data_IF_159682486621
#
_entry.id   IF_159682486621
#
_cell.length_a   1.000
_cell.length_b   1.000
_cell.length_c   1.000
_cell.angle_alpha   90.00
_cell.angle_beta   90.00
_cell.angle_gamma   90.00
#
_symmetry.space_group_name_H-M   'P 1'
#
loop_
_entity.id
_entity.type
_entity.pdbx_description
1 polymer ?
#
# COMPACT_ATOMS: atom_id res chain seq x y z
N UNK A 1 -3.35 4.50 27.61
CA UNK A 1 -1.70 3.94 26.71
C UNK A 1 -2.43 2.91 26.12
N UNK A 2 -3.06 1.69 26.46
CA UNK A 2 -3.52 0.54 26.04
C UNK A 2 -4.25 0.42 24.54
N UNK A 3 -5.28 1.78 24.66
CA UNK A 3 -5.98 1.77 23.14
C UNK A 3 -4.88 2.30 22.28
N UNK A 4 -4.59 3.21 22.32
CA UNK A 4 -3.45 4.14 21.36
C UNK A 4 -2.39 2.68 21.15
N UNK A 5 -1.62 1.87 21.93
CA UNK A 5 -0.80 0.64 21.19
C UNK A 5 -1.81 -0.23 20.79
N UNK A 6 -2.78 -0.88 21.06
CA UNK A 6 -3.44 -1.75 20.16
C UNK A 6 -3.67 -1.05 18.83
N UNK A 7 -3.82 0.16 18.56
CA UNK A 7 -4.05 0.70 16.93
C UNK A 7 -3.14 1.01 16.39
N UNK A 8 -2.14 1.11 16.84
CA UNK A 8 -0.69 0.88 16.29
C UNK A 8 -0.38 -0.57 15.90
N UNK A 9 -0.39 -1.59 16.54
CA UNK A 9 -0.49 -3.12 16.55
C UNK A 9 -0.76 -3.51 15.87
N UNK A 10 -2.44 -3.35 15.93
CA UNK A 10 -3.56 -3.54 15.03
C UNK A 10 -3.29 -3.22 13.37
N UNK A 11 -2.92 -1.68 13.21
CA UNK A 11 -2.45 -1.55 11.95
C UNK A 11 -1.19 -1.50 11.40
N UNK A 12 -0.09 -2.36 12.35
CA UNK A 12 0.99 -3.23 11.83
C UNK A 12 0.62 -4.62 11.48
N UNK A 13 -0.42 -4.89 12.23
CA UNK A 13 -0.47 -6.42 11.92
C UNK A 13 -1.19 -6.70 10.62
N UNK A 14 -2.14 -5.30 10.31
CA UNK A 14 -2.80 -5.92 9.25
C UNK A 14 -1.86 -5.37 7.79
N UNK A 15 -0.60 -4.35 8.11
CA UNK A 15 0.04 -3.74 7.21
C UNK A 15 0.96 -5.25 6.22
N UNK A 16 1.43 -6.17 7.62
CA UNK A 16 2.54 -7.57 7.39
C UNK A 16 1.14 -8.02 6.43
N UNK A 17 0.18 -8.64 7.25
CA UNK A 17 -1.07 -9.48 6.24
C UNK A 17 -1.21 -9.44 5.04
N UNK A 18 -0.75 -7.71 4.61
CA UNK A 18 -1.43 -7.83 3.46
C UNK A 18 -0.69 -7.94 2.42
N UNK A 19 0.28 -7.89 2.69
CA UNK A 19 1.62 -8.53 1.43
C UNK A 19 1.28 -10.03 1.32
N UNK A 20 0.96 -10.74 1.87
CA UNK A 20 0.85 -12.40 1.63
C UNK A 20 -0.14 -12.43 0.51
N UNK A 21 0.95 -13.11 -0.95
CA UNK A 21 -0.28 -13.37 -1.79
C UNK A 21 -1.27 -14.29 -1.52
N UNK A 22 -2.02 -14.69 -2.58
CA UNK A 22 -2.88 -16.11 -2.59
C UNK A 22 -1.63 -17.33 -2.49
N UNK A 23 -2.18 -18.56 -1.89
CA UNK A 23 -0.90 -19.36 -1.96
C UNK A 23 -1.22 -20.07 -3.53
N UNK A 24 -2.18 -20.01 -4.21
CA UNK A 24 -2.05 -20.57 -5.46
C UNK A 24 -1.66 -19.63 -6.71
N UNK A 25 -1.43 -18.37 -6.46
CA UNK A 25 -0.37 -17.55 -7.00
C UNK A 25 1.01 -18.35 -7.12
N UNK A 26 1.46 -19.19 -6.54
CA UNK A 26 3.14 -19.39 -6.38
C UNK A 26 3.29 -20.78 -6.90
N UNK A 27 2.31 -20.99 -7.63
CA UNK A 27 2.95 -21.97 -9.13
C UNK A 27 3.60 -21.12 -10.39
N UNK A 28 4.16 -22.39 -10.49
CA UNK A 28 5.25 -22.20 -11.77
C UNK A 28 4.53 -22.56 -13.05
N UNK A 29 3.73 -21.55 -13.22
CA UNK A 29 3.04 -21.24 -14.82
C UNK A 29 4.25 -20.42 -15.90
N UNK A 30 3.79 -20.77 -17.04
CA UNK A 30 4.58 -20.19 -17.58
C UNK A 30 3.53 -18.16 -17.94
N UNK A 31 4.59 -17.61 -17.82
CA UNK A 31 4.22 -16.21 -17.49
C UNK A 31 4.67 -15.56 -18.67
N UNK A 32 4.40 -14.52 -19.12
CA UNK A 32 4.48 -13.26 -20.52
C UNK A 32 4.69 -11.94 -19.16
N UNK A 33 5.75 -11.97 -19.48
CA UNK A 33 6.66 -10.48 -18.89
C UNK A 33 7.06 -9.23 -19.58
N UNK A 34 6.21 -8.19 -19.27
CA UNK A 34 6.41 -6.65 -19.89
C UNK A 34 8.39 -6.72 -19.74
N UNK A 35 9.19 -6.63 -21.18
CA UNK A 35 10.55 -6.24 -21.03
C UNK A 35 11.11 -5.35 -19.92
N UNK A 36 9.99 -4.11 -20.16
CA UNK A 36 11.12 -3.22 -19.14
C UNK A 36 10.98 -3.25 -17.48
N UNK A 37 10.15 -4.07 -17.22
CA UNK A 37 10.19 -4.32 -15.93
C UNK A 37 10.57 -4.43 -14.98
N UNK A 38 12.09 -5.31 -15.45
CA UNK A 38 12.71 -6.28 -14.53
C UNK A 38 13.11 -5.54 -14.04
N UNK A 39 14.19 -4.91 -14.02
CA UNK A 39 15.03 -4.18 -13.06
C UNK A 39 14.21 -3.17 -11.80
N UNK A 40 13.30 -2.17 -12.60
CA UNK A 40 12.26 -1.09 -11.84
C UNK A 40 11.76 -1.83 -10.91
N UNK A 41 10.59 -2.75 -11.12
CA UNK A 41 10.22 -4.07 -10.32
C UNK A 41 10.69 -4.43 -9.17
N UNK A 42 11.89 -4.61 -9.73
CA UNK A 42 12.77 -5.75 -8.44
C UNK A 42 12.85 -4.30 -7.32
N UNK A 43 13.75 -3.31 -8.03
CA UNK A 43 13.61 -2.26 -7.14
C UNK A 43 12.69 -1.24 -6.06
N UNK A 44 11.73 -1.73 -6.86
CA UNK A 44 10.52 -1.33 -6.13
C UNK A 44 10.10 -2.45 -4.66
N UNK A 45 9.81 -3.47 -5.33
CA UNK A 45 9.38 -4.18 -4.90
C UNK A 45 10.69 -4.42 -3.83
N UNK A 46 11.51 -4.78 -3.46
CA UNK A 46 12.72 -4.34 -2.39
C UNK A 46 12.50 -3.20 -1.92
N UNK A 47 12.47 -1.90 -2.32
CA UNK A 47 12.24 -1.08 -1.51
C UNK A 47 10.91 -0.59 -0.52
N UNK A 48 9.78 -1.20 -1.11
CA UNK A 48 8.49 -1.65 -0.42
C UNK A 48 8.61 -2.19 0.92
N UNK A 49 9.33 -3.68 0.91
CA UNK A 49 9.63 -4.57 1.84
C UNK A 49 10.50 -3.74 2.85
N UNK A 50 11.50 -3.01 2.32
CA UNK A 50 12.82 -2.32 3.54
C UNK A 50 12.18 -1.52 3.95
N UNK A 51 10.99 -0.36 3.63
CA UNK A 51 10.47 0.37 3.87
C UNK A 51 9.24 -0.07 4.98
N UNK A 52 8.63 -1.34 4.82
CA UNK A 52 7.60 -2.13 5.72
C UNK A 52 8.64 -2.48 6.87
N UNK A 53 9.86 -2.98 6.54
CA UNK A 53 11.02 -3.56 8.03
C UNK A 53 11.20 -2.70 8.81
N UNK A 54 11.47 -1.24 7.88
CA UNK A 54 11.69 -0.27 8.78
C UNK A 54 10.85 0.31 9.42
N UNK A 55 9.25 0.48 9.16
CA UNK A 55 8.17 1.11 9.40
C UNK A 55 7.60 0.15 10.76
N UNK A 56 7.93 -1.05 11.25
CA UNK A 56 7.89 -1.93 11.92
C UNK A 56 9.04 -2.31 12.81
N UNK A 57 10.17 -1.43 12.32
CA UNK A 57 11.23 -1.03 14.17
C UNK A 57 11.04 0.20 14.18
N UNK A 58 10.20 1.14 13.26
CA UNK A 58 9.44 2.44 13.88
C UNK A 58 8.41 2.90 14.90
N UNK A 59 7.80 1.81 14.55
CA UNK A 59 6.05 1.38 15.81
C UNK A 59 6.45 0.88 16.73
N UNK A 60 7.77 -0.64 16.90
CA UNK A 60 7.79 -1.24 17.88
C UNK A 60 8.97 0.48 18.85
N UNK A 61 9.85 0.84 18.36
CA UNK A 61 10.30 2.05 18.99
C UNK A 61 9.15 2.77 19.85
N UNK A 62 8.57 3.45 18.84
CA UNK A 62 7.43 4.25 19.31
C UNK A 62 6.85 3.68 20.13
N UNK A 63 6.37 2.35 20.11
CA UNK A 63 5.29 1.77 20.96
C UNK A 63 6.49 1.78 22.83
N UNK A 64 7.64 1.85 22.45
CA UNK A 64 8.97 1.55 23.73
C UNK A 64 8.29 2.98 24.53
N UNK A 65 8.70 3.76 24.03
CA UNK A 65 9.01 5.16 24.23
C UNK A 65 8.13 5.39 24.82
N UNK A 66 6.60 5.31 24.34
CA UNK A 66 5.18 5.53 24.87
C UNK A 66 4.95 4.54 26.67
N UNK A 67 5.37 3.58 26.11
CA UNK A 67 5.51 2.56 27.46
C UNK A 67 6.43 3.13 28.46
N UNK A 68 7.70 3.77 28.09
CA UNK A 68 8.52 4.38 28.99
C UNK A 68 8.21 5.94 29.82
N UNK A 69 6.32 6.56 29.37
CA UNK A 69 6.19 7.36 29.48
C UNK A 69 6.67 8.73 29.16
N UNK A 70 7.81 8.57 27.94
CA UNK A 70 8.04 9.59 27.20
C UNK A 70 7.52 10.39 26.46
N UNK A 71 6.50 9.75 25.73
CA UNK A 71 5.31 10.02 24.45
C UNK A 71 3.90 9.76 25.54
N UNK A 72 2.62 10.97 24.93
CA UNK A 72 1.70 10.72 25.74
C UNK A 72 0.76 9.04 25.20
N UNK A 73 0.61 8.48 26.31
CA UNK A 73 -0.36 7.14 25.73
C UNK A 73 -1.70 7.18 25.09
N UNK A 74 -2.31 8.37 24.91
CA UNK A 74 -3.36 8.98 25.00
C UNK A 74 -3.98 9.36 23.37
N UNK A 75 -5.11 7.97 23.63
CA UNK A 75 -5.29 8.13 22.34
C UNK A 75 -6.00 9.36 21.51
N UNK A 76 -5.57 9.79 20.68
CA UNK A 76 -6.78 11.21 19.67
C UNK A 76 -7.64 10.35 18.31
N UNK A 77 -8.18 11.10 18.90
CA UNK A 77 -9.62 11.12 17.72
C UNK A 77 -8.91 10.46 16.08
N UNK A 78 -8.18 11.39 15.50
CA UNK A 78 -7.85 11.23 14.45
C UNK A 78 -7.00 9.83 14.44
N UNK A 79 -6.41 9.84 15.35
CA UNK A 79 -5.04 8.33 14.98
C UNK A 79 -6.27 6.86 15.16
N UNK A 80 -7.62 6.53 15.78
CA UNK A 80 -8.44 6.49 15.47
C UNK A 80 -8.63 6.49 14.26
N UNK A 81 -9.16 7.17 13.65
CA UNK A 81 -9.65 7.50 12.45
C UNK A 81 -8.58 7.10 11.74
N UNK A 82 -7.06 7.20 11.37
CA UNK A 82 -6.12 7.30 10.50
C UNK A 82 -6.23 5.76 10.63
N UNK A 83 -6.19 4.84 11.76
CA UNK A 83 -5.87 3.77 12.11
C UNK A 83 -7.15 2.79 11.46
N UNK A 84 -8.30 3.11 11.01
CA UNK A 84 -9.86 2.34 10.79
C UNK A 84 -9.38 2.64 8.86
N UNK A 85 -8.62 3.50 8.43
CA UNK A 85 -8.50 3.91 7.29
C UNK A 85 -7.63 3.03 6.79
N UNK A 86 -6.45 2.96 7.44
CA UNK A 86 -5.85 2.58 7.23
C UNK A 86 -5.95 0.77 6.74
N UNK A 87 -6.73 0.06 7.94
CA UNK A 87 -7.03 -0.68 8.06
C UNK A 87 -8.10 -1.55 7.10
N UNK A 88 -8.82 -0.45 6.55
CA UNK A 88 -9.69 -0.50 5.60
C UNK A 88 -8.60 -0.97 4.38
N UNK A 89 -8.04 0.05 4.22
CA UNK A 89 -6.85 0.23 3.04
C UNK A 89 -6.62 -1.28 2.72
N UNK A 90 -5.96 -2.06 3.94
CA UNK A 90 -5.63 -2.97 3.73
C UNK A 90 -6.47 -4.83 3.77
N UNK A 91 -7.42 -4.58 4.24
CA UNK A 91 -8.26 -5.32 3.94
C UNK A 91 -8.61 -5.33 2.36
N UNK A 92 -9.10 -3.84 1.62
CA UNK A 92 -9.66 -4.37 0.43
C UNK A 92 -8.43 -4.91 -0.41
N UNK A 93 -6.48 -4.37 -0.18
CA UNK A 93 -6.11 -5.01 -0.61
C UNK A 93 -6.06 -6.69 -0.54
N UNK A 94 -5.96 -6.98 0.60
CA UNK A 94 -6.50 -8.71 1.13
C UNK A 94 -7.56 -9.18 0.10
N UNK A 95 -8.46 -8.49 -0.01
CA UNK A 95 -9.68 -8.78 -0.84
C UNK A 95 -9.14 -8.74 -2.50
N UNK A 96 -8.37 -7.76 -3.13
CA UNK A 96 -8.05 -7.59 -4.46
C UNK A 96 -7.04 -9.19 -4.62
N UNK A 97 -6.32 -9.20 -3.67
CA UNK A 97 -5.58 -10.45 -3.42
C UNK A 97 -6.16 -11.79 -3.95
N UNK A 98 -7.50 -12.07 -3.27
CA UNK A 98 -8.19 -12.98 -2.95
C UNK A 98 -8.79 -13.10 -4.13
N UNK A 99 -9.51 -11.86 -4.92
CA UNK A 99 -10.28 -12.48 -6.42
C UNK A 99 -9.03 -12.52 -7.40
N UNK A 100 -7.75 -11.94 -7.41
CA UNK A 100 -7.16 -12.62 -8.49
C UNK A 100 -6.67 -14.02 -8.36
N UNK A 101 -6.62 -14.58 -6.91
CA UNK A 101 -6.13 -15.55 -6.68
C UNK A 101 -4.84 -15.91 -7.51
N UNK A 102 -4.99 -17.25 -8.56
CA UNK A 102 -4.19 -17.43 -9.13
C UNK A 102 -3.29 -16.94 -10.36
N UNK A 103 -4.50 -15.75 -10.94
CA UNK A 103 -3.98 -14.33 -11.50
C UNK A 103 -2.82 -13.22 -11.26
N UNK A 104 -2.56 -13.24 -9.78
CA UNK A 104 -1.90 -12.45 -8.79
C UNK A 104 -0.67 -12.36 -9.38
N UNK A 105 0.33 -11.45 -10.06
CA UNK A 105 1.63 -10.94 -9.60
C UNK A 105 1.87 -10.01 -9.09
N UNK A 106 3.10 -9.71 -8.29
CA UNK A 106 4.11 -8.81 -8.08
C UNK A 106 4.02 -7.80 -9.16
N UNK A 107 5.04 -8.40 -9.69
CA UNK A 107 5.31 -7.74 -11.33
C UNK A 107 4.19 -7.71 -12.28
N UNK A 108 4.04 -7.22 -13.21
CA UNK A 108 3.20 -6.95 -14.23
C UNK A 108 3.60 -7.94 -15.70
N UNK A 109 2.75 -9.00 -15.14
CA UNK A 109 2.69 -10.41 -16.07
C UNK A 109 1.65 -10.99 -16.61
N UNK A 110 1.23 -10.97 -17.80
CA UNK A 110 0.16 -11.96 -18.23
C UNK A 110 0.60 -13.41 -17.82
N UNK A 111 -0.54 -14.42 -17.29
CA UNK A 111 -0.47 -15.81 -16.81
C UNK A 111 -0.96 -16.25 -17.73
N UNK A 112 -0.70 -17.62 -18.15
CA UNK A 112 -1.52 -18.77 -19.24
C UNK A 112 -2.62 -18.74 -18.65
N UNK A 113 -3.55 -18.72 -19.48
CA UNK A 113 -4.92 -18.25 -19.23
C UNK A 113 -5.94 -17.31 -18.71
N UNK A 114 -4.62 -16.19 -18.59
CA UNK A 114 -5.42 -14.94 -17.99
C UNK A 114 -6.75 -14.47 -18.55
N UNK A 115 -7.54 -14.34 -17.23
CA UNK A 115 -9.15 -13.87 -17.85
C UNK A 115 -9.27 -12.10 -17.06
N UNK A 116 -9.61 -11.38 -17.91
CA UNK A 116 -10.27 -10.03 -16.96
C UNK A 116 -11.19 -10.28 -15.70
N UNK A 117 -10.48 -10.39 -14.35
CA UNK A 117 -11.29 -10.56 -13.15
C UNK A 117 -11.99 -9.10 -13.04
N UNK A 118 -13.27 -9.57 -12.81
CA UNK A 118 -14.86 -8.66 -12.71
C UNK A 118 -15.32 -8.73 -11.63
N UNK A 119 -15.06 -9.84 -10.28
CA UNK A 119 -15.31 -10.13 -9.23
C UNK A 119 -15.13 -9.62 -8.02
N UNK A 120 -15.57 -9.48 -6.75
CA UNK A 120 -15.35 -8.79 -5.43
C UNK A 120 -14.83 -7.06 -5.94
N UNK A 121 -13.83 -6.45 -5.55
CA UNK A 121 -13.06 -5.03 -5.62
C UNK A 121 -13.49 -4.20 -7.14
N UNK A 122 -13.41 -5.67 -7.81
CA UNK A 122 -13.29 -5.15 -9.25
C UNK A 122 -14.67 -4.53 -9.77
N UNK A 123 -15.47 -5.21 -9.25
CA UNK A 123 -16.44 -4.66 -9.67
C UNK A 123 -16.73 -2.97 -9.55
N UNK A 124 -16.29 -2.25 -9.07
CA UNK A 124 -16.62 -0.91 -8.64
C UNK A 124 -14.99 -0.09 -9.09
N UNK A 125 -14.11 -0.86 -9.02
CA UNK A 125 -12.59 -0.11 -8.68
C UNK A 125 -11.98 -0.84 -9.98
N UNK A 126 -10.78 -0.46 -10.93
CA UNK A 126 -10.08 -0.80 -11.89
C UNK A 126 -8.50 -1.20 -10.81
N UNK A 127 -8.45 -0.40 -9.75
CA UNK A 127 -6.90 -0.79 -9.45
C UNK A 127 -7.05 -0.32 -7.73
N UNK A 128 -8.29 -1.85 -7.31
CA UNK A 128 -8.37 -1.83 -5.83
C UNK A 128 -7.12 -2.01 -4.84
N UNK A 129 -6.56 -2.67 -5.63
CA UNK A 129 -4.99 -3.15 -4.35
C UNK A 129 -4.26 -2.03 -4.22
N UNK A 130 -4.28 -1.41 -5.39
CA UNK A 130 -3.63 0.50 -5.30
C UNK A 130 -4.31 1.17 -4.35
N UNK A 131 -5.65 1.21 -4.38
CA UNK A 131 -6.36 2.26 -3.67
C UNK A 131 -6.45 1.88 -2.12
N UNK A 132 -6.12 0.44 -2.45
CA UNK A 132 -5.75 0.16 -0.65
C UNK A 132 -4.36 0.58 -0.10
N UNK A 133 -3.81 0.58 -0.89
CA UNK A 133 -2.16 1.15 -0.66
C UNK A 133 -2.31 2.40 -0.44
N UNK A 134 -3.37 3.75 -1.05
CA UNK A 134 -3.13 5.09 -0.91
C UNK A 134 -4.07 5.22 0.97
N UNK A 135 -4.94 4.68 0.86
CA UNK A 135 -5.26 4.46 2.53
C UNK A 135 -4.63 4.23 3.18
N UNK A 136 -3.68 2.91 3.23
CA UNK A 136 -2.74 2.39 4.41
C UNK A 136 -1.75 3.61 4.13
N UNK A 137 -1.51 4.08 3.31
CA UNK A 137 -0.64 5.12 3.28
C UNK A 137 -0.40 6.53 4.19
N UNK A 138 -1.52 6.92 4.36
CA UNK A 138 -2.47 7.86 5.26
C UNK A 138 -2.37 7.94 6.68
N UNK A 139 -2.28 6.70 7.10
CA UNK A 139 -1.49 6.36 8.33
C UNK A 139 0.23 6.97 8.88
N UNK A 140 0.70 6.96 7.58
CA UNK A 140 2.02 7.05 8.04
C UNK A 140 2.35 8.50 7.93
N UNK A 141 1.60 9.34 6.69
CA UNK A 141 1.76 10.64 6.59
C UNK A 141 0.93 11.35 7.71
N UNK A 142 0.04 10.96 8.14
CA UNK A 142 -0.69 11.81 9.89
C UNK A 142 0.66 11.17 10.76
N UNK A 143 1.06 10.14 10.63
CA UNK A 143 1.70 10.43 12.06
C UNK A 143 3.39 10.62 12.10
N UNK A 144 3.94 10.85 10.68
CA UNK A 144 5.08 12.13 10.64
C UNK A 144 4.62 13.06 10.66
N UNK A 145 3.65 13.24 9.92
CA UNK A 145 3.17 15.14 9.84
C UNK A 145 3.13 15.48 11.30
N UNK A 146 2.30 14.89 12.26
CA UNK A 146 1.94 15.17 13.37
C UNK A 146 3.10 15.06 14.55
N UNK A 147 3.21 15.59 15.58
CA UNK A 147 4.19 15.91 16.19
C UNK A 147 4.51 14.22 17.20
N UNK A 148 4.26 13.09 16.78
CA UNK A 148 4.38 11.61 17.24
C UNK A 148 5.71 11.23 16.79
N UNK A 149 5.87 10.12 15.38
CA UNK A 149 7.09 9.60 14.65
C UNK A 149 8.47 10.68 14.48
N UNK A 150 7.69 11.94 13.79
CA UNK A 150 9.10 12.67 13.61
C UNK A 150 10.11 13.16 14.37
N UNK A 151 9.19 13.46 15.64
CA UNK A 151 10.32 14.11 16.56
C UNK A 151 10.89 13.41 17.81
N UNK A 152 10.09 12.15 18.02
CA UNK A 152 10.45 11.28 19.02
C UNK A 152 11.24 10.18 18.18
N UNK A 153 11.36 9.59 17.26
CA UNK A 153 11.61 8.10 16.86
C UNK A 153 12.69 8.78 15.58
N UNK A 154 12.36 9.19 14.15
CA UNK A 154 12.96 9.66 13.01
C UNK A 154 14.09 11.06 13.37
N UNK A 155 13.84 11.95 13.72
CA UNK A 155 14.84 13.31 14.03
C UNK A 155 16.04 12.85 14.87
N UNK A 156 15.88 12.05 15.96
CA UNK A 156 16.61 11.58 17.03
C UNK A 156 17.69 10.27 16.36
N UNK A 157 17.42 9.52 15.46
CA UNK A 157 17.87 8.56 14.30
C UNK A 157 19.03 9.32 13.28
N UNK A 158 17.96 10.04 13.00
CA UNK A 158 18.42 10.99 11.39
C UNK A 158 18.42 12.57 11.37
N UNK A 159 19.58 12.83 12.50
CA UNK A 159 19.20 14.80 12.61
C UNK A 159 19.50 15.51 11.57
N UNK A 160 18.41 15.28 10.43
CA UNK A 160 18.29 15.79 9.36
C UNK A 160 17.42 17.07 9.65
N UNK A 161 17.96 18.74 8.99
CA UNK A 161 17.35 19.53 9.29
C UNK A 161 15.93 19.97 8.53
N UNK A 162 15.64 18.96 7.67
CA UNK A 162 14.18 18.93 7.33
C UNK A 162 12.80 18.82 8.38
N UNK A 163 11.89 19.97 8.33
CA UNK A 163 10.93 19.40 9.15
C UNK A 163 10.12 17.92 8.60
N UNK A 164 9.56 17.26 9.24
CA UNK A 164 8.59 15.95 9.02
C UNK A 164 7.53 16.08 7.97
N UNK A 165 6.77 17.00 7.74
CA UNK A 165 5.58 17.51 7.28
C UNK A 165 6.29 17.35 5.23
N UNK A 166 7.52 18.36 5.45
CA UNK A 166 8.30 18.26 4.08
C UNK A 166 8.98 17.11 3.84
N UNK A 167 9.25 16.14 4.79
CA UNK A 167 9.90 14.72 4.08
C UNK A 167 8.14 14.47 3.88
N UNK A 168 7.11 14.11 4.71
CA UNK A 168 5.79 13.69 4.32
C UNK A 168 5.59 13.96 2.99
N UNK A 169 5.58 15.63 2.38
CA UNK A 169 5.49 15.69 1.22
C UNK A 169 5.78 15.31 0.06
N UNK A 170 7.23 15.19 0.41
CA UNK A 170 8.22 14.57 -0.82
C UNK A 170 7.75 12.90 -0.74
N UNK A 171 8.05 12.21 0.14
CA UNK A 171 7.32 10.93 0.24
C UNK A 171 6.24 10.57 -0.72
N UNK A 172 5.21 11.36 0.08
CA UNK A 172 3.99 11.36 -0.46
C UNK A 172 3.57 11.59 -2.29
N UNK A 173 4.49 12.48 -2.95
CA UNK A 173 4.61 13.09 -4.10
C UNK A 173 5.32 11.60 -4.94
N UNK A 174 6.34 11.07 -4.75
CA UNK A 174 7.33 9.83 -5.05
C UNK A 174 5.97 9.04 -5.23
N UNK A 175 5.32 8.80 -3.79
CA UNK A 175 4.86 7.56 -3.56
C UNK A 175 3.89 7.39 -5.08
N UNK A 176 2.81 8.73 -5.15
CA UNK A 176 1.73 8.77 -5.75
C UNK A 176 2.61 9.11 -7.25
N UNK A 177 3.52 9.16 -7.25
CA UNK A 177 3.93 9.28 -8.94
C UNK A 177 4.14 7.71 -9.10
N UNK A 178 4.49 7.12 -8.42
CA UNK A 178 5.49 5.68 -8.62
C UNK A 178 3.75 4.89 -9.09
N UNK A 179 2.84 4.93 -8.47
CA UNK A 179 2.03 3.96 -8.05
C UNK A 179 1.04 4.94 -9.51
N UNK A 180 1.22 5.95 -9.77
CA UNK A 180 0.61 6.28 -11.54
C UNK A 180 1.26 5.48 -12.21
N UNK A 181 2.73 5.52 -12.61
CA UNK A 181 3.01 5.11 -13.14
C UNK A 181 3.06 3.42 -13.23
N UNK A 182 2.94 2.59 -12.32
CA UNK A 182 2.87 1.05 -12.46
C UNK A 182 1.50 1.00 -12.89
N UNK A 183 0.51 1.78 -12.32
CA UNK A 183 -1.27 1.70 -13.16
C UNK A 183 -1.14 2.23 -14.54
N UNK A 184 -0.30 2.93 -15.15
CA UNK A 184 -0.46 2.89 -16.58
C UNK A 184 0.49 1.92 -16.86
N UNK A 185 1.81 1.24 -16.86
CA UNK A 185 2.15 -0.01 -17.21
C UNK A 185 0.95 -0.41 -17.36
N UNK A 186 0.14 -1.26 -15.67
CA UNK A 186 -1.04 -2.29 -16.21
C UNK A 186 -1.74 -1.63 -17.03
N UNK A 187 -1.95 -0.98 -16.90
CA UNK A 187 -3.57 -0.15 -18.00
C UNK A 187 -3.03 -0.49 -19.73
N UNK A 188 -2.17 -0.11 -20.19
CA UNK A 188 -1.25 -0.58 -20.86
C UNK A 188 -1.59 -2.14 -21.50
N UNK A 189 -0.91 -2.98 -20.54
CA UNK A 189 -0.61 -4.13 -20.64
C UNK A 189 -1.54 -5.04 -20.42
N UNK A 190 -2.85 -4.79 -20.07
CA UNK A 190 -4.43 -5.24 -20.29
C UNK A 190 -4.92 -4.96 -21.29
N UNK A 191 -4.84 -3.52 -21.76
CA UNK A 191 -5.16 -3.14 -22.89
C UNK A 191 -4.80 -3.53 -24.13
N UNK A 192 -3.34 -4.17 -24.35
CA UNK A 192 -2.33 -4.97 -25.01
C UNK A 192 -3.19 -6.35 -25.66
N UNK A 193 -3.40 -7.14 -24.36
CA UNK A 193 -3.56 -8.19 -23.95
C UNK A 193 -5.43 -8.18 -24.05
N UNK A 194 -6.37 -7.51 -23.48
CA UNK A 194 -7.60 -7.52 -23.78
C UNK A 194 -8.27 -6.89 -24.57
N UNK A 195 -7.62 -5.91 -25.74
CA UNK A 195 -8.05 -5.26 -26.38
C UNK A 195 -9.44 -4.44 -25.98
N UNK A 196 -10.65 -4.91 -26.90
CA UNK A 196 -11.79 -3.99 -26.50
C UNK A 196 -12.45 -4.27 -25.19
N UNK A 197 -12.31 -5.79 -24.75
CA UNK A 197 -13.52 -6.25 -23.55
C UNK A 197 -12.50 -5.42 -22.29
N UNK A 198 -11.07 -4.97 -22.61
CA UNK A 198 -10.31 -3.76 -21.10
C UNK A 198 -10.85 -2.22 -21.38
N UNK A 199 -11.31 -1.96 -22.43
CA UNK A 199 -11.91 -0.67 -22.94
C UNK A 199 -13.27 -0.63 -22.06
N UNK A 200 -14.49 -1.90 -22.59
CA UNK A 200 -15.65 -1.68 -22.46
C UNK A 200 -15.93 -1.76 -20.96
N UNK A 201 -14.75 -2.63 -19.70
CA UNK A 201 -14.49 -3.04 -18.53
C UNK A 201 -14.09 -1.92 -17.58
N UNK A 202 -13.25 -1.21 -18.52
CA UNK A 202 -12.78 0.19 -17.90
C UNK A 202 -13.34 1.55 -17.79
N UNK A 203 -14.09 1.94 -19.06
CA UNK A 203 -15.27 2.92 -19.32
C UNK A 203 -16.61 2.72 -18.02
N UNK A 204 -16.63 1.92 -17.02
CA UNK A 204 -17.66 1.98 -16.08
C UNK A 204 -17.66 1.75 -14.52
N UNK A 205 -15.78 1.69 -14.43
CA UNK A 205 -15.10 1.74 -12.87
C UNK A 205 -14.60 3.11 -12.77
N UNK A 206 -14.56 2.83 -11.33
CA UNK A 206 -13.34 4.07 -10.94
C UNK A 206 -12.02 3.72 -11.17
N UNK A 207 -10.88 4.16 -10.98
CA UNK A 207 -9.70 4.39 -11.33
C UNK A 207 -9.20 3.99 -9.82
N UNK A 208 -9.27 4.63 -8.66
CA UNK A 208 -9.34 4.26 -7.31
C UNK A 208 -10.06 4.36 -6.91
N UNK A 209 -11.18 5.85 -6.11
CA UNK A 209 -12.19 5.79 -5.84
C UNK A 209 -13.14 6.92 -6.10
N UNK A 210 -14.22 7.02 -5.91
CA UNK A 210 -15.26 8.27 -5.99
C UNK A 210 -14.44 9.99 -5.93
N UNK A 211 -14.45 9.90 -7.54
CA UNK A 211 -14.11 11.70 -7.54
C UNK A 211 -12.29 11.96 -6.74
N UNK A 212 -11.47 10.57 -7.19
CA UNK A 212 -10.33 11.02 -7.58
C UNK A 212 -10.03 10.44 -8.34
N UNK A 213 -9.02 11.09 -9.24
CA UNK A 213 -8.98 11.07 -10.70
C UNK A 213 -7.81 9.50 -11.15
#
# INVERSE_FOLDING_TARGET
MFAKAACISLHTLAAILSFRPPASSNTKEKEDKVKDEGLFSTVILRGMQFGQSAAVIVTAIYILLMHRGIIPGTLKPWQALTTATGVTGYLLRAWSFRTLDRFFTYSLTIRSGHRLVQDGPYRWLLHPSYTGLILSGLVYIFSVANEGIWSYVIKPLLPIPIPGSLLVAIGAMIGTGLIWFRVKGEEIMLEQHFGPEWTKYAATRWRFLPFIL
#
